data_IF_901824262048
#
_entry.id   IF_901824262048
#
_cell.length_a   1.000
_cell.length_b   1.000
_cell.length_c   1.000
_cell.angle_alpha   90.00
_cell.angle_beta   90.00
_cell.angle_gamma   90.00
#
_symmetry.space_group_name_H-M   'P 1'
#
loop_
_entity.id
_entity.type
_entity.pdbx_description
1 polymer ?
2 non-polymer ?
3 non-polymer ?
4 non-polymer ?
5 non-polymer ?
6 water ?
#
# COMPACT_ATOMS: atom_id res chain seq x y z
N UNK A 14 24.92 22.04 -21.24
CA UNK A 14 23.83 22.85 -21.79
C UNK A 14 22.79 23.22 -20.75
N UNK A 15 21.51 23.13 -21.12
CA UNK A 15 20.46 23.56 -20.20
C UNK A 15 19.12 22.97 -20.63
N UNK A 16 18.23 22.83 -19.64
CA UNK A 16 16.85 22.41 -19.88
C UNK A 16 15.98 23.42 -19.12
N UNK A 17 15.40 24.35 -19.86
CA UNK A 17 14.54 25.39 -19.31
C UNK A 17 13.08 25.16 -19.63
N UNK A 18 12.70 23.91 -19.95
CA UNK A 18 11.32 23.67 -20.34
C UNK A 18 10.36 24.01 -19.21
N UNK A 19 10.59 23.44 -18.04
CA UNK A 19 9.58 23.58 -17.00
C UNK A 19 9.61 24.98 -16.39
N UNK A 20 10.77 25.64 -16.44
CA UNK A 20 10.88 27.03 -16.01
C UNK A 20 9.99 27.93 -16.86
N UNK A 22 5.93 29.01 -17.87
CA UNK A 22 4.63 28.46 -17.52
C UNK A 22 4.12 29.01 -16.19
N UNK A 23 3.06 29.81 -16.25
CA UNK A 23 2.43 30.32 -15.04
C UNK A 23 1.06 29.72 -14.80
N UNK A 24 0.53 28.92 -15.73
CA UNK A 24 -0.76 28.29 -15.58
C UNK A 24 -0.57 26.78 -15.46
N UNK A 25 -1.01 26.24 -14.34
CA UNK A 25 -0.95 24.83 -14.07
C UNK A 25 -1.08 24.62 -12.58
N UNK A 26 -1.67 23.53 -12.15
CA UNK A 26 -1.74 23.22 -10.74
C UNK A 26 -1.35 21.77 -10.54
N UNK A 27 -0.72 21.48 -9.40
CA UNK A 27 -0.06 20.20 -9.22
C UNK A 27 -0.40 19.68 -7.83
N UNK A 28 -0.75 18.41 -7.76
CA UNK A 28 -1.14 17.78 -6.50
C UNK A 28 -0.37 16.48 -6.32
N UNK A 29 -0.06 16.18 -5.06
CA UNK A 29 0.43 14.85 -4.70
C UNK A 29 -0.75 13.91 -4.59
N UNK A 30 -0.61 12.70 -5.15
CA UNK A 30 -1.55 11.61 -4.92
C UNK A 30 -0.82 10.53 -4.14
N UNK A 31 -1.37 10.12 -3.00
CA UNK A 31 -0.84 9.00 -2.23
C UNK A 31 -1.83 7.84 -2.31
N UNK A 32 -1.32 6.69 -2.73
CA UNK A 32 -2.12 5.47 -2.80
C UNK A 32 -1.58 4.46 -1.79
N UNK A 33 -2.47 3.84 -0.99
CA UNK A 33 -2.03 2.69 -0.22
C UNK A 33 -1.77 1.46 -1.08
N UNK A 34 -2.42 1.37 -2.25
CA UNK A 34 -2.50 0.15 -3.02
C UNK A 34 -1.63 0.19 -4.25
N UNK A 35 -0.79 -0.83 -4.43
CA UNK A 35 -0.04 -0.96 -5.66
C UNK A 35 -0.96 -1.43 -6.79
N UNK A 36 -1.94 -2.29 -6.46
CA UNK A 36 -2.89 -2.73 -7.48
C UNK A 36 -3.61 -1.54 -8.11
N UNK A 37 -4.02 -0.58 -7.29
CA UNK A 37 -4.82 0.51 -7.81
C UNK A 37 -3.99 1.43 -8.72
N UNK A 38 -2.70 1.59 -8.44
CA UNK A 38 -1.82 2.26 -9.40
C UNK A 38 -1.85 1.52 -10.74
N UNK A 39 -1.66 0.19 -10.71
CA UNK A 39 -1.67 -0.58 -11.95
C UNK A 39 -2.97 -0.39 -12.71
N UNK A 40 -4.09 -0.42 -11.99
CA UNK A 40 -5.41 -0.26 -12.62
C UNK A 40 -5.56 1.13 -13.21
N UNK A 41 -5.07 2.15 -12.49
CA UNK A 41 -5.14 3.53 -12.99
C UNK A 41 -4.38 3.69 -14.29
N UNK A 42 -3.19 3.08 -14.36
CA UNK A 42 -2.39 3.17 -15.57
C UNK A 42 -3.08 2.44 -16.72
N UNK A 43 -3.67 1.29 -16.43
CA UNK A 43 -4.31 0.48 -17.47
C UNK A 43 -5.52 1.18 -18.08
N UNK A 44 -6.36 1.79 -17.24
CA UNK A 44 -7.65 2.31 -17.68
C UNK A 44 -7.74 3.83 -17.67
N UNK A 45 -6.67 4.52 -17.26
CA UNK A 45 -6.62 5.99 -17.25
C UNK A 45 -7.77 6.60 -16.44
N UNK A 46 -7.95 6.11 -15.21
CA UNK A 46 -8.94 6.65 -14.30
C UNK A 46 -8.35 6.68 -12.90
N UNK A 47 -8.96 7.52 -12.06
CA UNK A 47 -8.58 7.61 -10.65
C UNK A 47 -9.79 8.01 -9.81
N UNK A 48 -9.65 7.83 -8.49
CA UNK A 48 -10.60 8.32 -7.50
C UNK A 48 -9.85 8.59 -6.21
N UNK A 49 -10.19 9.71 -5.54
CA UNK A 49 -9.64 10.02 -4.22
C UNK A 49 -10.73 9.86 -3.16
N UNK A 50 -10.45 10.38 -1.95
CA UNK A 50 -11.48 10.48 -0.92
C UNK A 50 -12.53 11.49 -1.36
N UNK A 51 -13.62 11.56 -0.59
CA UNK A 51 -14.61 12.59 -0.87
C UNK A 51 -13.96 13.97 -0.85
N UNK A 52 -13.20 14.27 0.20
CA UNK A 52 -12.62 15.61 0.30
C UNK A 52 -11.50 15.79 -0.72
N UNK A 53 -10.75 14.74 -1.06
CA UNK A 53 -9.76 14.86 -2.10
C UNK A 53 -10.37 15.07 -3.48
N UNK A 54 -11.42 14.31 -3.80
CA UNK A 54 -12.16 14.53 -5.04
C UNK A 54 -12.67 15.95 -5.15
N UNK A 55 -13.18 16.49 -4.05
CA UNK A 55 -13.69 17.85 -4.05
C UNK A 55 -12.58 18.85 -4.37
N UNK A 56 -11.41 18.66 -3.75
CA UNK A 56 -10.25 19.50 -4.02
C UNK A 56 -9.83 19.45 -5.48
N UNK A 57 -9.67 18.24 -6.02
CA UNK A 57 -9.20 18.11 -7.39
C UNK A 57 -10.23 18.63 -8.38
N UNK A 58 -11.51 18.37 -8.12
CA UNK A 58 -12.56 18.80 -9.04
C UNK A 58 -12.60 20.32 -9.13
N UNK A 59 -12.46 20.99 -7.99
CA UNK A 59 -12.45 22.45 -7.98
C UNK A 59 -11.28 23.01 -8.78
N UNK A 60 -10.08 22.45 -8.56
CA UNK A 60 -8.93 22.86 -9.35
C UNK A 60 -9.15 22.61 -10.83
N UNK A 61 -9.67 21.43 -11.21
CA UNK A 61 -9.86 21.14 -12.62
C UNK A 61 -10.86 22.09 -13.26
N UNK A 62 -11.95 22.39 -12.55
CA UNK A 62 -13.06 23.15 -13.10
C UNK A 62 -12.83 24.66 -13.08
N UNK A 63 -11.90 25.14 -12.25
CA UNK A 63 -11.46 26.53 -12.29
C UNK A 63 -10.29 26.74 -13.24
N UNK A 64 -9.61 25.66 -13.63
CA UNK A 64 -8.55 25.78 -14.63
C UNK A 64 -9.14 26.11 -15.99
N UNK A 65 -10.37 25.67 -16.27
CA UNK A 65 -11.05 25.92 -17.53
C UNK A 65 -10.17 25.58 -18.74
N UNK A 66 -9.37 24.52 -18.60
CA UNK A 66 -8.50 24.12 -19.69
C UNK A 66 -7.44 25.13 -20.08
N UNK A 67 -7.14 26.11 -19.22
CA UNK A 67 -6.06 27.07 -19.49
C UNK A 67 -4.67 26.51 -19.18
N UNK A 68 -4.60 25.35 -18.54
CA UNK A 68 -3.35 24.71 -18.22
C UNK A 68 -3.65 23.37 -17.56
N UNK A 69 -2.62 22.54 -17.35
CA UNK A 69 -2.86 21.19 -16.84
C UNK A 69 -3.00 21.17 -15.33
N UNK A 70 -3.70 20.13 -14.86
CA UNK A 70 -3.68 19.72 -13.46
C UNK A 70 -2.85 18.45 -13.41
N UNK A 71 -1.66 18.53 -12.84
CA UNK A 71 -0.78 17.38 -12.81
C UNK A 71 -0.96 16.66 -11.48
N UNK A 72 -0.86 15.33 -11.53
CA UNK A 72 -0.96 14.46 -10.36
C UNK A 72 0.35 13.71 -10.22
N UNK A 73 1.03 13.88 -9.07
CA UNK A 73 2.30 13.21 -8.80
C UNK A 73 2.05 12.02 -7.88
N UNK A 74 2.15 10.80 -8.42
CA UNK A 74 1.71 9.59 -7.71
C UNK A 74 2.84 8.96 -6.90
N UNK A 75 2.50 8.49 -5.70
CA UNK A 75 3.43 7.78 -4.82
C UNK A 75 2.63 6.79 -3.98
N UNK A 76 3.12 5.55 -3.86
CA UNK A 76 2.50 4.57 -2.99
C UNK A 76 3.01 4.75 -1.57
N UNK A 77 2.09 4.87 -0.62
CA UNK A 77 2.49 5.10 0.77
C UNK A 77 3.45 4.01 1.22
N UNK A 78 4.52 4.44 1.86
CA UNK A 78 5.53 3.53 2.38
C UNK A 78 6.55 3.01 1.38
N UNK A 79 6.38 3.27 0.08
CA UNK A 79 7.24 2.67 -0.93
C UNK A 79 8.62 3.32 -1.00
N UNK A 80 8.77 4.54 -0.54
CA UNK A 80 10.03 5.24 -0.65
C UNK A 80 10.31 5.90 -1.98
N UNK A 81 9.34 5.92 -2.90
CA UNK A 81 9.56 6.55 -4.21
C UNK A 81 8.25 7.02 -4.80
N UNK A 82 8.34 8.01 -5.70
CA UNK A 82 7.22 8.32 -6.58
C UNK A 82 7.21 7.33 -7.73
N UNK A 83 6.03 7.08 -8.29
CA UNK A 83 5.91 6.11 -9.37
C UNK A 83 5.49 6.68 -10.72
N UNK A 84 5.15 7.96 -10.79
CA UNK A 84 4.85 8.55 -12.07
C UNK A 84 3.99 9.78 -11.96
N UNK A 85 3.56 10.26 -13.12
CA UNK A 85 2.86 11.53 -13.29
C UNK A 85 1.69 11.33 -14.25
N UNK A 86 0.53 11.86 -13.89
CA UNK A 86 -0.63 11.84 -14.76
C UNK A 86 -1.24 13.24 -14.80
N UNK A 87 -1.96 13.52 -15.86
CA UNK A 87 -2.76 14.73 -15.94
C UNK A 87 -4.21 14.36 -15.71
N UNK A 88 -4.90 15.15 -14.88
CA UNK A 88 -6.37 15.12 -14.88
C UNK A 88 -6.95 15.38 -16.25
N UNK A 89 -7.93 14.56 -16.65
CA UNK A 89 -8.59 14.77 -17.95
C UNK A 89 -10.11 14.87 -17.89
N UNK A 90 -10.71 14.95 -16.72
CA UNK A 90 -12.14 15.17 -16.63
C UNK A 90 -12.49 15.67 -15.24
N UNK A 91 -13.68 16.26 -15.14
CA UNK A 91 -14.25 16.52 -13.83
C UNK A 91 -14.61 15.20 -13.15
N UNK A 92 -14.90 15.28 -11.85
CA UNK A 92 -15.26 14.09 -11.09
C UNK A 92 -16.71 13.73 -11.37
N UNK A 93 -16.93 12.47 -11.75
CA UNK A 93 -18.24 11.85 -11.82
C UNK A 93 -18.46 11.10 -10.50
N UNK A 94 -19.38 11.58 -9.68
CA UNK A 94 -19.53 11.04 -8.33
C UNK A 94 -20.43 9.81 -8.25
N UNK A 95 -21.10 9.41 -9.31
CA UNK A 95 -22.05 8.31 -9.25
C UNK A 95 -21.64 7.28 -10.30
N UNK A 96 -20.78 6.34 -9.89
CA UNK A 96 -20.23 5.33 -10.77
C UNK A 96 -20.23 3.98 -10.05
N UNK A 97 -19.87 2.94 -10.80
CA UNK A 97 -19.86 1.58 -10.28
C UNK A 97 -18.99 1.49 -9.04
N UNK A 98 -19.50 0.82 -8.02
CA UNK A 98 -18.76 0.63 -6.78
C UNK A 98 -17.82 -0.59 -6.86
N UNK A 99 -16.81 -0.58 -6.00
CA UNK A 99 -16.00 -1.77 -5.79
C UNK A 99 -15.03 -2.13 -6.89
N UNK A 100 -14.68 -1.18 -7.77
CA UNK A 100 -13.78 -1.53 -8.87
C UNK A 100 -12.31 -1.51 -8.49
N UNK A 101 -12.00 -0.99 -7.30
CA UNK A 101 -10.64 -0.87 -6.81
C UNK A 101 -10.38 -1.93 -5.75
N UNK A 102 -9.14 -1.98 -5.27
CA UNK A 102 -8.75 -3.07 -4.37
C UNK A 102 -9.57 -3.06 -3.08
N UNK A 103 -9.93 -1.89 -2.59
CA UNK A 103 -10.79 -1.72 -1.42
C UNK A 103 -12.06 -0.99 -1.84
N UNK A 104 -13.16 -1.29 -1.14
CA UNK A 104 -14.44 -0.70 -1.53
C UNK A 104 -14.68 0.53 -0.64
N UNK A 105 -13.84 1.54 -0.87
CA UNK A 105 -13.79 2.72 -0.03
C UNK A 105 -14.06 4.01 -0.80
N UNK A 106 -14.41 3.90 -2.07
CA UNK A 106 -14.32 5.03 -2.97
C UNK A 106 -15.66 5.27 -3.63
N UNK A 107 -15.97 6.54 -3.86
CA UNK A 107 -17.22 6.93 -4.51
C UNK A 107 -16.85 7.85 -5.68
N UNK A 108 -16.99 7.34 -6.89
CA UNK A 108 -16.85 8.17 -8.07
C UNK A 108 -15.60 7.83 -8.85
N UNK A 109 -15.34 8.66 -9.86
CA UNK A 109 -14.33 8.37 -10.86
C UNK A 109 -14.01 9.66 -11.59
N UNK A 110 -12.76 9.84 -11.97
CA UNK A 110 -12.42 10.86 -12.95
C UNK A 110 -11.35 10.34 -13.89
N UNK A 111 -11.32 10.90 -15.11
CA UNK A 111 -10.37 10.48 -16.11
C UNK A 111 -9.01 11.11 -15.85
N UNK A 112 -7.96 10.35 -16.09
CA UNK A 112 -6.60 10.87 -16.09
C UNK A 112 -5.94 10.45 -17.39
N UNK A 113 -4.73 10.95 -17.61
CA UNK A 113 -3.86 10.45 -18.67
C UNK A 113 -2.46 10.34 -18.08
N UNK A 114 -1.98 9.12 -17.89
CA UNK A 114 -0.63 8.92 -17.40
C UNK A 114 0.31 9.37 -18.50
N UNK A 115 1.19 10.30 -18.16
CA UNK A 115 2.18 10.78 -19.11
C UNK A 115 3.57 10.33 -18.76
N UNK A 116 3.78 9.77 -17.56
CA UNK A 116 5.11 9.34 -17.18
C UNK A 116 5.00 8.26 -16.11
N UNK A 117 5.58 7.08 -16.37
CA UNK A 117 5.60 5.99 -15.40
C UNK A 117 7.05 5.61 -15.15
N UNK A 118 7.59 6.00 -13.99
CA UNK A 118 8.86 5.43 -13.57
C UNK A 118 9.08 5.77 -12.10
N UNK A 119 9.84 4.90 -11.44
CA UNK A 119 10.14 5.07 -10.02
C UNK A 119 11.21 6.12 -9.84
N UNK A 120 10.91 7.12 -9.01
CA UNK A 120 11.90 8.15 -8.67
C UNK A 120 12.07 8.11 -7.16
N UNK A 121 13.26 7.76 -6.67
CA UNK A 121 13.47 7.63 -5.22
C UNK A 121 13.23 8.93 -4.48
N UNK A 122 12.71 8.81 -3.24
CA UNK A 122 12.43 10.00 -2.45
C UNK A 122 13.69 10.82 -2.21
N UNK A 123 14.86 10.17 -2.19
CA UNK A 123 16.12 10.89 -2.01
C UNK A 123 16.34 11.95 -3.10
N UNK A 124 15.79 11.74 -4.30
CA UNK A 124 15.97 12.72 -5.36
C UNK A 124 15.13 13.97 -5.13
N UNK A 125 14.10 13.87 -4.28
CA UNK A 125 13.08 14.90 -4.13
C UNK A 125 12.97 15.50 -2.75
N UNK A 126 13.55 14.89 -1.71
CA UNK A 126 13.24 15.29 -0.35
C UNK A 126 13.82 16.64 0.04
N UNK A 127 14.70 17.21 -0.78
CA UNK A 127 15.20 18.56 -0.48
C UNK A 127 14.27 19.65 -0.97
N UNK A 128 13.24 19.33 -1.74
CA UNK A 128 12.24 20.30 -2.16
C UNK A 128 11.19 20.39 -1.06
N UNK A 129 11.00 21.59 -0.50
CA UNK A 129 10.08 21.76 0.62
C UNK A 129 8.87 22.60 0.21
N UNK A 130 7.76 22.40 0.90
CA UNK A 130 6.49 23.03 0.54
C UNK A 130 6.16 24.13 1.54
N UNK A 131 6.28 25.38 1.10
CA UNK A 131 6.00 26.48 2.01
C UNK A 131 4.55 26.50 2.49
N UNK A 132 3.64 25.88 1.73
CA UNK A 132 2.24 25.82 2.11
C UNK A 132 1.92 24.63 3.01
N UNK A 133 2.91 23.80 3.31
CA UNK A 133 2.77 22.68 4.24
C UNK A 133 3.89 22.73 5.28
N UNK A 134 4.03 23.88 5.95
CA UNK A 134 4.98 24.03 7.07
C UNK A 134 6.42 23.72 6.67
N UNK A 135 6.76 23.97 5.41
CA UNK A 135 8.10 23.73 4.87
C UNK A 135 8.54 22.27 5.03
N UNK A 136 7.58 21.35 5.08
CA UNK A 136 7.92 19.93 5.06
C UNK A 136 8.38 19.47 3.69
N UNK A 137 9.24 18.45 3.62
CA UNK A 137 9.64 17.89 2.32
C UNK A 137 8.42 17.47 1.51
N UNK A 138 8.49 17.69 0.19
CA UNK A 138 7.41 17.27 -0.69
C UNK A 138 7.18 15.77 -0.57
N UNK A 139 8.22 15.02 -0.20
CA UNK A 139 8.13 13.57 -0.01
C UNK A 139 7.40 13.18 1.26
N UNK A 140 7.06 14.13 2.12
CA UNK A 140 6.30 13.83 3.32
C UNK A 140 4.85 14.33 3.24
N UNK A 141 4.30 14.42 2.03
CA UNK A 141 2.97 14.96 1.82
C UNK A 141 1.90 13.89 2.02
N UNK A 142 0.69 14.34 2.32
CA UNK A 142 -0.50 13.50 2.33
C UNK A 142 -1.23 13.58 1.00
N UNK A 143 -2.21 12.70 0.83
CA UNK A 143 -3.00 12.66 -0.39
C UNK A 143 -3.66 14.01 -0.69
N UNK A 144 -3.57 14.43 -1.96
CA UNK A 144 -4.06 15.68 -2.56
C UNK A 144 -3.46 16.93 -1.92
N UNK A 145 -2.29 16.81 -1.29
CA UNK A 145 -1.49 17.98 -0.97
C UNK A 145 -1.19 18.76 -2.24
N UNK A 146 -1.54 20.06 -2.28
CA UNK A 146 -1.18 20.85 -3.44
C UNK A 146 0.27 21.34 -3.36
N UNK A 147 0.92 21.44 -4.50
CA UNK A 147 2.34 21.79 -4.63
C UNK A 147 2.40 23.20 -5.24
N UNK A 148 3.06 24.16 -4.61
CA UNK A 148 3.21 25.47 -5.26
C UNK A 148 3.88 25.33 -6.63
N UNK A 149 3.43 26.12 -7.59
CA UNK A 149 3.91 25.98 -8.96
C UNK A 149 5.44 26.01 -9.07
N UNK A 150 6.12 26.90 -8.33
CA UNK A 150 7.55 26.99 -8.57
C UNK A 150 8.27 25.75 -8.01
N UNK A 151 7.73 25.14 -6.95
CA UNK A 151 8.27 23.88 -6.46
C UNK A 151 7.88 22.71 -7.38
N UNK A 152 6.67 22.78 -7.93
CA UNK A 152 6.22 21.75 -8.85
C UNK A 152 7.11 21.69 -10.09
N UNK A 153 7.55 22.85 -10.57
CA UNK A 153 8.46 22.87 -11.72
C UNK A 153 9.76 22.17 -11.37
N UNK A 154 10.26 22.38 -10.15
CA UNK A 154 11.47 21.71 -9.71
C UNK A 154 11.27 20.20 -9.61
N UNK A 155 10.11 19.78 -9.11
CA UNK A 155 9.84 18.35 -8.98
C UNK A 155 9.74 17.70 -10.35
N UNK A 156 9.03 18.35 -11.27
CA UNK A 156 8.85 17.77 -12.61
C UNK A 156 10.17 17.66 -13.33
N UNK A 157 11.04 18.67 -13.22
CA UNK A 157 12.35 18.57 -13.86
C UNK A 157 13.15 17.39 -13.30
N UNK A 158 13.11 17.18 -11.98
CA UNK A 158 13.85 16.07 -11.37
C UNK A 158 13.27 14.73 -11.82
N UNK A 159 11.94 14.61 -11.83
CA UNK A 159 11.34 13.35 -12.26
C UNK A 159 11.71 13.07 -13.72
N UNK A 160 11.62 14.08 -14.59
CA UNK A 160 11.90 13.87 -16.01
C UNK A 160 13.37 13.54 -16.25
N UNK A 161 14.27 14.05 -15.42
CA UNK A 161 15.71 13.91 -15.61
C UNK A 161 16.28 12.65 -14.95
N UNK A 162 15.49 11.95 -14.13
CA UNK A 162 16.05 10.85 -13.36
C UNK A 162 16.26 9.61 -14.22
N UNK A 163 17.34 8.87 -13.93
CA UNK A 163 17.64 7.66 -14.69
C UNK A 163 18.31 6.59 -13.83
N UNK B 16 -12.23 -20.42 24.28
CA UNK B 16 -12.81 -20.46 22.94
C UNK B 16 -12.46 -21.78 22.26
N UNK B 17 -13.21 -22.14 21.20
CA UNK B 17 -12.94 -23.38 20.49
C UNK B 17 -11.66 -23.33 19.67
N UNK B 18 -11.12 -22.14 19.45
CA UNK B 18 -10.06 -21.92 18.48
C UNK B 18 -8.74 -21.67 19.18
N UNK B 19 -7.70 -22.37 18.74
CA UNK B 19 -6.32 -22.10 19.15
C UNK B 19 -6.13 -22.28 20.66
N UNK B 20 -6.81 -23.27 21.23
CA UNK B 20 -6.58 -23.60 22.63
C UNK B 20 -5.20 -24.20 22.84
N UNK B 21 -4.77 -25.06 21.92
CA UNK B 21 -3.51 -25.78 22.04
C UNK B 21 -2.56 -25.26 20.97
N UNK B 22 -1.80 -24.22 21.30
CA UNK B 22 -0.82 -23.66 20.38
C UNK B 22 0.51 -23.46 21.09
N UNK B 23 0.80 -24.28 22.09
CA UNK B 23 2.12 -24.26 22.71
C UNK B 23 3.19 -24.37 21.63
N UNK B 24 4.21 -23.51 21.73
CA UNK B 24 5.41 -23.43 20.89
C UNK B 24 5.21 -22.56 19.64
N UNK B 25 3.99 -22.13 19.33
CA UNK B 25 3.77 -21.39 18.10
C UNK B 25 4.56 -20.09 18.05
N UNK B 26 4.90 -19.65 16.83
CA UNK B 26 5.39 -18.30 16.60
C UNK B 26 4.51 -17.64 15.54
N UNK B 27 4.31 -16.33 15.66
CA UNK B 27 3.27 -15.66 14.89
C UNK B 27 3.81 -14.34 14.36
N UNK B 28 3.61 -14.09 13.07
CA UNK B 28 4.14 -12.88 12.43
C UNK B 28 3.03 -12.15 11.69
N UNK B 29 3.16 -10.83 11.64
CA UNK B 29 2.30 -9.99 10.81
C UNK B 29 2.83 -10.04 9.38
N UNK B 30 1.92 -10.15 8.42
CA UNK B 30 2.24 -9.96 7.00
C UNK B 30 1.47 -8.74 6.53
N UNK B 31 2.18 -7.78 5.93
CA UNK B 31 1.55 -6.61 5.33
C UNK B 31 1.75 -6.69 3.83
N UNK B 32 0.70 -6.45 3.08
CA UNK B 32 0.77 -6.47 1.62
C UNK B 32 0.34 -5.14 1.03
N UNK B 33 1.00 -4.72 -0.06
CA UNK B 33 0.58 -3.60 -0.89
C UNK B 33 -0.44 -4.02 -1.93
N UNK B 34 -0.72 -5.31 -2.06
CA UNK B 34 -1.48 -5.86 -3.19
C UNK B 34 -2.54 -6.82 -2.69
N UNK B 35 -3.79 -6.46 -2.95
CA UNK B 35 -4.90 -7.38 -2.75
C UNK B 35 -4.85 -8.53 -3.73
N UNK B 36 -4.46 -8.25 -4.98
CA UNK B 36 -4.36 -9.33 -5.97
C UNK B 36 -3.39 -10.41 -5.50
N UNK B 37 -2.27 -10.00 -4.89
CA UNK B 37 -1.30 -11.00 -4.42
C UNK B 37 -1.88 -11.85 -3.30
N UNK B 38 -2.69 -11.24 -2.42
CA UNK B 38 -3.41 -12.02 -1.41
C UNK B 38 -4.31 -13.05 -2.08
N UNK B 39 -5.05 -12.62 -3.11
CA UNK B 39 -5.94 -13.55 -3.82
C UNK B 39 -5.14 -14.70 -4.41
N UNK B 40 -3.99 -14.40 -5.02
CA UNK B 40 -3.15 -15.46 -5.58
C UNK B 40 -2.61 -16.37 -4.48
N UNK B 41 -2.26 -15.79 -3.33
CA UNK B 41 -1.80 -16.59 -2.19
C UNK B 41 -2.87 -17.56 -1.73
N UNK B 42 -4.12 -17.10 -1.63
CA UNK B 42 -5.19 -17.98 -1.18
C UNK B 42 -5.43 -19.08 -2.20
N UNK B 43 -5.35 -18.73 -3.48
CA UNK B 43 -5.64 -19.72 -4.52
C UNK B 43 -4.59 -20.83 -4.57
N UNK B 44 -3.31 -20.47 -4.44
CA UNK B 44 -2.24 -21.42 -4.65
C UNK B 44 -1.46 -21.76 -3.38
N UNK B 45 -1.85 -21.23 -2.22
CA UNK B 45 -1.18 -21.54 -0.95
C UNK B 45 0.33 -21.35 -1.01
N UNK B 46 0.73 -20.13 -1.42
CA UNK B 46 2.13 -19.72 -1.44
C UNK B 46 2.21 -18.25 -1.07
N UNK B 47 3.40 -17.85 -0.64
CA UNK B 47 3.66 -16.45 -0.32
C UNK B 47 5.15 -16.17 -0.53
N UNK B 48 5.50 -14.89 -0.50
CA UNK B 48 6.87 -14.41 -0.57
C UNK B 48 6.94 -13.04 0.11
N UNK B 49 7.98 -12.81 0.91
CA UNK B 49 8.19 -11.51 1.53
C UNK B 49 9.37 -10.81 0.85
N UNK B 50 9.87 -9.74 1.47
CA UNK B 50 11.11 -9.15 1.04
C UNK B 50 12.26 -10.11 1.33
N UNK B 51 13.47 -9.72 0.94
CA UNK B 51 14.64 -10.50 1.29
C UNK B 51 14.78 -10.62 2.81
N UNK B 52 14.73 -9.48 3.50
CA UNK B 52 14.85 -9.50 4.96
C UNK B 52 13.70 -10.24 5.62
N UNK B 53 12.47 -10.01 5.16
CA UNK B 53 11.34 -10.72 5.71
C UNK B 53 11.41 -12.22 5.49
N UNK B 54 11.80 -12.63 4.28
CA UNK B 54 11.93 -14.06 4.01
C UNK B 54 12.93 -14.69 4.98
N UNK B 55 14.07 -14.03 5.16
CA UNK B 55 15.10 -14.55 6.06
C UNK B 55 14.58 -14.69 7.48
N UNK B 56 13.79 -13.71 7.93
CA UNK B 56 13.23 -13.78 9.27
C UNK B 56 12.25 -14.94 9.41
N UNK B 57 11.36 -15.12 8.42
CA UNK B 57 10.39 -16.19 8.52
C UNK B 57 11.07 -17.56 8.35
N UNK B 58 12.07 -17.63 7.46
CA UNK B 58 12.78 -18.88 7.25
C UNK B 58 13.45 -19.34 8.54
N UNK B 59 14.20 -18.44 9.20
CA UNK B 59 14.84 -18.76 10.47
C UNK B 59 13.84 -19.26 11.50
N UNK B 60 12.69 -18.59 11.61
CA UNK B 60 11.68 -19.02 12.58
C UNK B 60 11.12 -20.39 12.23
N UNK B 61 10.76 -20.61 10.96
CA UNK B 61 10.22 -21.89 10.55
C UNK B 61 11.21 -23.03 10.78
N UNK B 62 12.48 -22.79 10.50
CA UNK B 62 13.48 -23.85 10.62
C UNK B 62 13.78 -24.15 12.08
N UNK B 63 13.93 -23.11 12.92
CA UNK B 63 14.19 -23.33 14.33
C UNK B 63 13.00 -23.99 15.02
N UNK B 64 11.80 -23.79 14.48
CA UNK B 64 10.65 -24.55 14.96
C UNK B 64 10.84 -26.03 14.76
N UNK B 65 11.39 -26.42 13.60
CA UNK B 65 11.66 -27.82 13.25
C UNK B 65 10.47 -28.72 13.61
N UNK B 66 9.28 -28.34 13.14
CA UNK B 66 8.08 -29.13 13.31
C UNK B 66 7.51 -29.17 14.71
N UNK B 67 8.14 -28.53 15.70
CA UNK B 67 7.66 -28.58 17.09
C UNK B 67 6.40 -27.77 17.33
N UNK B 68 5.99 -26.91 16.39
CA UNK B 68 4.81 -26.09 16.56
C UNK B 68 4.53 -25.30 15.29
N UNK B 69 3.44 -24.54 15.26
CA UNK B 69 3.11 -23.81 14.02
C UNK B 69 3.76 -22.43 13.96
N UNK B 70 4.01 -21.99 12.73
CA UNK B 70 4.29 -20.58 12.44
C UNK B 70 3.04 -20.03 11.78
N UNK B 71 2.41 -19.05 12.41
CA UNK B 71 1.19 -18.47 11.90
C UNK B 71 1.50 -17.09 11.36
N UNK B 72 0.74 -16.71 10.33
CA UNK B 72 0.89 -15.44 9.62
C UNK B 72 -0.45 -14.73 9.63
N UNK B 73 -0.46 -13.49 10.10
CA UNK B 73 -1.67 -12.70 10.22
C UNK B 73 -1.62 -11.65 9.12
N UNK B 74 -2.48 -11.82 8.11
CA UNK B 74 -2.36 -11.01 6.89
C UNK B 74 -3.21 -9.74 6.96
N UNK B 75 -2.65 -8.63 6.44
CA UNK B 75 -3.37 -7.37 6.38
C UNK B 75 -2.83 -6.56 5.19
N UNK B 76 -3.73 -6.05 4.36
CA UNK B 76 -3.35 -5.19 3.24
C UNK B 76 -3.20 -3.76 3.72
N UNK B 77 -2.08 -3.13 3.36
CA UNK B 77 -1.76 -1.76 3.74
C UNK B 77 -2.94 -0.84 3.45
N UNK B 78 -3.35 -0.08 4.46
CA UNK B 78 -4.40 0.92 4.28
C UNK B 78 -5.81 0.39 4.18
N UNK B 79 -6.01 -0.92 4.29
CA UNK B 79 -7.34 -1.51 4.15
C UNK B 79 -8.22 -1.30 5.38
N UNK B 80 -7.62 -1.09 6.54
CA UNK B 80 -8.40 -0.96 7.76
C UNK B 80 -8.85 -2.26 8.39
N UNK B 81 -8.41 -3.39 7.86
CA UNK B 81 -8.77 -4.68 8.42
C UNK B 81 -7.66 -5.68 8.18
N UNK B 82 -7.65 -6.73 9.00
CA UNK B 82 -6.92 -7.92 8.63
C UNK B 82 -7.79 -8.75 7.69
N UNK B 83 -7.14 -9.60 6.88
CA UNK B 83 -7.91 -10.33 5.90
C UNK B 83 -7.81 -11.84 6.07
N UNK B 84 -7.01 -12.33 7.00
CA UNK B 84 -7.04 -13.75 7.29
C UNK B 84 -5.78 -14.25 7.98
N UNK B 85 -5.70 -15.57 8.07
CA UNK B 85 -4.63 -16.23 8.80
C UNK B 85 -4.20 -17.44 7.98
N UNK B 86 -2.89 -17.63 7.85
CA UNK B 86 -2.35 -18.81 7.21
C UNK B 86 -1.22 -19.38 8.06
N UNK B 87 -1.01 -20.69 7.93
CA UNK B 87 0.15 -21.33 8.54
C UNK B 87 1.23 -21.47 7.50
N UNK B 88 2.47 -21.18 7.90
CA UNK B 88 3.58 -21.35 6.98
C UNK B 88 3.94 -22.83 6.95
N UNK B 89 4.14 -23.37 5.75
CA UNK B 89 4.17 -24.82 5.58
C UNK B 89 5.40 -25.32 4.84
N UNK B 90 6.39 -24.46 4.62
CA UNK B 90 7.67 -24.86 4.05
C UNK B 90 8.70 -23.79 4.37
N UNK B 91 9.97 -24.17 4.24
CA UNK B 91 11.05 -23.22 4.26
C UNK B 91 11.04 -22.38 2.98
N UNK B 92 11.82 -21.31 2.97
CA UNK B 92 11.88 -20.41 1.82
C UNK B 92 12.74 -21.05 0.74
N UNK B 93 12.19 -21.10 -0.48
CA UNK B 93 12.94 -21.47 -1.68
C UNK B 93 13.27 -20.17 -2.40
N UNK B 94 14.56 -19.81 -2.47
CA UNK B 94 14.93 -18.50 -2.97
C UNK B 94 15.13 -18.44 -4.48
N UNK B 95 15.08 -19.58 -5.18
CA UNK B 95 15.31 -19.65 -6.62
C UNK B 95 14.06 -20.26 -7.27
N UNK B 96 13.13 -19.38 -7.69
CA UNK B 96 11.88 -19.80 -8.28
C UNK B 96 11.53 -18.85 -9.42
N UNK B 97 10.50 -19.23 -10.16
CA UNK B 97 10.03 -18.44 -11.29
C UNK B 97 9.80 -17.00 -10.90
N UNK B 98 10.34 -16.08 -11.68
CA UNK B 98 10.19 -14.66 -11.43
C UNK B 98 8.92 -14.11 -12.07
N UNK B 99 8.49 -12.95 -11.56
CA UNK B 99 7.40 -12.22 -12.20
C UNK B 99 6.02 -12.81 -12.04
N UNK B 100 5.80 -13.68 -11.05
CA UNK B 100 4.50 -14.32 -10.87
C UNK B 100 3.54 -13.48 -10.03
N UNK B 101 4.03 -12.43 -9.42
CA UNK B 101 3.19 -11.58 -8.55
C UNK B 101 2.90 -10.25 -9.23
N UNK B 102 2.22 -9.38 -8.49
CA UNK B 102 1.78 -8.12 -9.07
C UNK B 102 2.96 -7.24 -9.48
N UNK B 103 4.03 -7.24 -8.69
CA UNK B 103 5.29 -6.57 -9.02
C UNK B 103 6.39 -7.61 -9.17
N UNK B 104 7.47 -7.23 -9.87
CA UNK B 104 8.58 -8.16 -10.09
C UNK B 104 9.58 -8.21 -8.95
N UNK B 105 9.48 -7.33 -7.95
CA UNK B 105 10.50 -7.23 -6.92
C UNK B 105 10.50 -8.37 -5.88
N UNK B 106 9.85 -9.49 -6.15
CA UNK B 106 9.80 -10.60 -5.20
C UNK B 106 10.63 -11.78 -5.69
N UNK B 107 11.52 -12.26 -4.83
CA UNK B 107 12.40 -13.37 -5.16
C UNK B 107 12.11 -14.53 -4.21
N UNK B 108 11.66 -15.65 -4.76
CA UNK B 108 11.47 -16.84 -3.96
C UNK B 108 10.01 -17.09 -3.62
N UNK B 109 9.81 -18.14 -2.82
CA UNK B 109 8.49 -18.67 -2.56
C UNK B 109 8.57 -19.54 -1.32
N UNK B 110 7.51 -19.53 -0.51
CA UNK B 110 7.29 -20.60 0.46
C UNK B 110 5.81 -20.97 0.51
N UNK B 111 5.55 -22.22 0.90
CA UNK B 111 4.19 -22.72 1.00
C UNK B 111 3.53 -22.18 2.26
N UNK B 112 2.22 -21.95 2.16
CA UNK B 112 1.38 -21.65 3.31
C UNK B 112 0.13 -22.52 3.21
N UNK B 113 -0.65 -22.50 4.28
CA UNK B 113 -1.99 -23.08 4.25
C UNK B 113 -2.96 -22.09 4.88
N UNK B 114 -3.77 -21.44 4.06
CA UNK B 114 -4.72 -20.47 4.60
C UNK B 114 -5.74 -21.19 5.48
N UNK B 115 -5.99 -20.61 6.66
CA UNK B 115 -6.92 -21.17 7.63
C UNK B 115 -8.21 -20.38 7.69
N UNK B 116 -8.11 -19.05 7.81
CA UNK B 116 -9.25 -18.16 7.78
C UNK B 116 -9.02 -17.17 6.65
N UNK B 117 -10.03 -16.99 5.81
CA UNK B 117 -10.12 -15.85 4.91
C UNK B 117 -11.36 -15.09 5.33
N UNK B 118 -11.15 -13.95 5.99
CA UNK B 118 -12.25 -13.12 6.46
C UNK B 118 -11.72 -11.75 6.85
N UNK B 119 -12.49 -10.72 6.54
CA UNK B 119 -12.12 -9.36 6.90
C UNK B 119 -12.51 -9.10 8.34
N UNK B 120 -11.53 -8.72 9.14
CA UNK B 120 -11.75 -8.36 10.54
C UNK B 120 -11.30 -6.92 10.72
N UNK B 121 -12.21 -6.01 11.09
CA UNK B 121 -11.84 -4.58 11.20
C UNK B 121 -10.78 -4.36 12.25
N UNK B 122 -9.89 -3.38 11.99
CA UNK B 122 -8.85 -3.11 12.97
C UNK B 122 -9.43 -2.69 14.32
N UNK B 123 -10.65 -2.17 14.33
CA UNK B 123 -11.30 -1.81 15.59
C UNK B 123 -11.38 -2.99 16.56
N UNK B 124 -11.49 -4.22 16.04
CA UNK B 124 -11.57 -5.41 16.88
C UNK B 124 -10.24 -5.77 17.50
N UNK B 125 -9.14 -5.23 16.98
CA UNK B 125 -7.80 -5.70 17.34
C UNK B 125 -6.90 -4.61 17.90
N UNK B 126 -7.26 -3.34 17.74
CA UNK B 126 -6.31 -2.26 17.99
C UNK B 126 -5.98 -2.09 19.46
N UNK B 127 -6.74 -2.71 20.36
CA UNK B 127 -6.45 -2.65 21.79
C UNK B 127 -5.27 -3.53 22.18
N UNK B 128 -4.92 -4.50 21.34
CA UNK B 128 -3.83 -5.43 21.64
C UNK B 128 -2.52 -4.75 21.28
N UNK B 129 -1.63 -4.62 22.27
CA UNK B 129 -0.38 -3.92 22.06
C UNK B 129 0.79 -4.90 22.15
N UNK B 130 1.87 -4.56 21.46
CA UNK B 130 3.01 -5.45 21.34
C UNK B 130 4.14 -4.92 22.23
N UNK B 131 4.42 -5.65 23.32
CA UNK B 131 5.48 -5.23 24.23
C UNK B 131 6.86 -5.27 23.57
N UNK B 132 7.02 -6.00 22.46
CA UNK B 132 8.28 -6.00 21.74
C UNK B 132 8.34 -4.94 20.65
N UNK B 133 7.29 -4.14 20.47
CA UNK B 133 7.29 -3.06 19.49
C UNK B 133 6.81 -1.77 20.15
N UNK B 134 7.46 -1.40 21.27
CA UNK B 134 7.20 -0.11 21.94
C UNK B 134 5.74 0.03 22.38
N UNK B 135 5.08 -1.11 22.62
CA UNK B 135 3.69 -1.17 23.06
C UNK B 135 2.75 -0.52 22.04
N UNK B 136 3.13 -0.55 20.75
CA UNK B 136 2.24 -0.06 19.72
C UNK B 136 1.12 -1.05 19.47
N UNK B 137 -0.06 -0.58 19.04
CA UNK B 137 -1.13 -1.50 18.67
C UNK B 137 -0.66 -2.47 17.61
N UNK B 138 -1.20 -3.70 17.68
CA UNK B 138 -0.83 -4.73 16.72
C UNK B 138 -1.25 -4.29 15.33
N UNK B 139 -2.26 -3.44 15.25
CA UNK B 139 -2.74 -2.92 13.98
C UNK B 139 -1.82 -1.87 13.37
N UNK B 140 -0.75 -1.49 14.05
CA UNK B 140 0.21 -0.53 13.53
C UNK B 140 1.56 -1.18 13.23
N UNK B 141 1.54 -2.47 12.89
CA UNK B 141 2.75 -3.24 12.67
C UNK B 141 3.19 -3.15 11.22
N UNK B 142 4.47 -3.40 11.02
CA UNK B 142 5.08 -3.51 9.69
C UNK B 142 5.19 -4.99 9.30
N UNK B 143 5.51 -5.21 8.03
CA UNK B 143 5.63 -6.57 7.52
C UNK B 143 6.65 -7.37 8.32
N UNK B 144 6.26 -8.62 8.66
CA UNK B 144 7.04 -9.61 9.41
C UNK B 144 7.36 -9.15 10.84
N UNK B 145 6.63 -8.18 11.37
CA UNK B 145 6.65 -7.94 12.81
C UNK B 145 6.27 -9.21 13.54
N UNK B 146 7.11 -9.67 14.48
CA UNK B 146 6.76 -10.85 15.26
C UNK B 146 5.85 -10.45 16.43
N UNK B 147 4.89 -11.31 16.74
CA UNK B 147 3.87 -11.03 17.76
C UNK B 147 4.18 -11.92 18.95
N UNK B 148 4.31 -11.38 20.16
CA UNK B 148 4.47 -12.26 21.33
C UNK B 148 3.31 -13.24 21.43
N UNK B 149 3.63 -14.46 21.88
CA UNK B 149 2.67 -15.56 21.78
C UNK B 149 1.35 -15.26 22.49
N UNK B 150 1.39 -14.64 23.68
CA UNK B 150 0.10 -14.46 24.35
C UNK B 150 -0.75 -13.41 23.65
N UNK B 151 -0.12 -12.39 23.05
CA UNK B 151 -0.87 -11.43 22.24
C UNK B 151 -1.34 -12.08 20.95
N UNK B 152 -0.52 -12.96 20.37
CA UNK B 152 -0.90 -13.65 19.15
C UNK B 152 -2.13 -14.52 19.36
N UNK B 153 -2.14 -15.29 20.46
CA UNK B 153 -3.33 -16.06 20.82
C UNK B 153 -4.57 -15.18 20.86
N UNK B 154 -4.45 -13.99 21.45
CA UNK B 154 -5.61 -13.11 21.52
C UNK B 154 -6.08 -12.69 20.13
N UNK B 155 -5.14 -12.32 19.26
CA UNK B 155 -5.50 -11.90 17.91
C UNK B 155 -6.12 -13.07 17.14
N UNK B 156 -5.48 -14.24 17.22
CA UNK B 156 -5.97 -15.41 16.50
C UNK B 156 -7.40 -15.78 16.90
N UNK B 157 -7.74 -15.69 18.20
CA UNK B 157 -9.10 -16.05 18.62
C UNK B 157 -10.12 -15.01 18.20
N UNK B 158 -9.76 -13.73 18.23
CA UNK B 158 -10.68 -12.68 17.77
C UNK B 158 -10.98 -12.88 16.29
N UNK B 159 -9.95 -13.16 15.50
CA UNK B 159 -10.15 -13.35 14.06
C UNK B 159 -11.04 -14.56 13.79
N UNK B 160 -10.73 -15.68 14.45
CA UNK B 160 -11.49 -16.91 14.26
C UNK B 160 -12.96 -16.73 14.62
N UNK B 161 -13.26 -16.04 15.71
CA UNK B 161 -14.63 -15.96 16.18
C UNK B 161 -15.40 -14.77 15.64
N UNK B 162 -14.73 -13.84 14.96
CA UNK B 162 -15.41 -12.64 14.48
C UNK B 162 -16.50 -12.99 13.49
N UNK B 163 -17.67 -12.37 13.68
CA UNK B 163 -18.77 -12.47 12.74
C UNK B 163 -19.35 -11.07 12.53
N UNK B 164 -19.47 -10.67 11.27
CA UNK B 164 -20.02 -9.36 10.95
C UNK B 164 -21.54 -9.40 11.04
N UNK B 165 -22.13 -8.46 11.78
CA UNK B 165 -23.57 -8.39 11.97
C UNK B 165 -24.34 -8.35 10.65
X LIG C 1 6.73 7.19 1.20
X LIG C 1 7.37 6.26 2.14
X LIG C 1 5.29 7.23 1.52
X LIG C 1 7.28 8.53 1.37
X LIG C 1 6.95 6.70 -0.17
X LIG D 1 -8.90 -6.30 -14.90
X LIG D 1 -8.24 -6.67 -13.65
X LIG D 1 -9.67 -7.45 -15.37
X LIG D 1 -9.79 -5.16 -14.66
X LIG D 1 -7.90 -5.95 -15.91
X LIG E 1 12.45 9.49 2.95
X LIG E 1 12.26 9.17 4.37
X LIG E 1 11.16 9.86 2.36
X LIG E 1 13.37 10.61 2.82
X LIG E 1 12.98 8.33 2.24
X LIG F 1 -8.39 4.81 -6.93
X LIG F 1 -6.80 6.66 -3.13
X LIG F 1 -5.88 4.36 -2.49
X LIG F 1 -6.59 3.71 -3.61
X LIG F 1 -7.42 4.59 -4.46
X LIG F 1 -8.23 4.07 -5.61
X LIG F 1 -9.55 4.73 -5.94
X LIG F 1 -5.96 5.78 -2.28
X LIG F 1 -7.53 6.02 -4.24
X LIG F 1 -6.88 7.82 -2.93
X LIG F 1 -5.21 3.70 -1.77
X LIG G 1 1.72 28.77 -6.71
X LIG H 1 -9.55 22.35 1.16
X LIG H 1 -10.80 23.10 1.30
X LIG H 1 -9.85 20.93 1.09
X LIG H 1 -8.69 22.61 2.32
X LIG H 1 -8.87 22.78 -0.07
X LIG I 1 -4.02 -0.59 7.94
X LIG I 1 -3.80 -0.74 9.39
X LIG I 1 -4.92 -1.66 7.48
X LIG I 1 -4.67 0.68 7.62
X LIG I 1 -2.68 -0.70 7.27
X LIG J 1 -4.58 -17.10 -12.37
X LIG J 1 -5.07 -16.51 -11.12
X LIG J 1 -5.60 -18.00 -12.91
X LIG J 1 -4.27 -16.05 -13.33
X LIG J 1 -3.35 -17.87 -12.12
X LIG K 1 11.45 -26.83 1.90
X LIG K 1 12.65 -27.29 2.45
X LIG K 1 10.29 -27.37 2.80
X LIG K 1 9.85 -28.63 2.40
X LIG K 1 10.79 -27.30 4.27
X LIG K 1 9.87 -27.98 5.09
X LIG L 1 6.40 -20.44 -9.11
X LIG M 1 3.75 -12.32 -2.49
X LIG M 1 4.82 -8.75 0.16
X LIG M 1 3.34 -7.29 -1.30
X LIG M 1 3.17 -8.42 -2.26
X LIG M 1 3.88 -9.67 -1.98
X LIG M 1 3.81 -10.85 -2.91
X LIG M 1 5.02 -11.76 -3.12
X LIG M 1 4.13 -7.47 -0.12
X LIG M 1 4.69 -9.86 -0.80
X LIG M 1 5.49 -8.90 1.13
X LIG M 1 2.80 -6.28 -1.53
X LIG N 1 6.29 -0.68 6.39
X LIG N 1 7.06 0.46 6.68
X LIG N 1 7.23 -1.68 5.73
X LIG N 1 8.39 -1.86 6.45
X LIG N 1 6.43 -3.00 5.56
X LIG N 1 5.20 -2.90 6.22
X LIG O 1 15.31 -6.42 1.15
X LIG O 1 14.99 -7.04 2.35
X LIG O 1 13.99 -5.79 0.65
X LIG O 1 13.88 -4.44 0.96
X LIG O 1 13.89 -6.11 -0.85
X LIG O 1 13.84 -7.51 -0.97
#
# INVERSE_FOLDING_TARGET
MGSSYHHHHHHSSGENLYFQHMKHGRVFIIKSYSEDDIHRSIKYNIWCSTEHGNKRLDAAYRSMNGKGPVYLLFSVNGSGHFCGVAEMKSAVDYNTCAGVWSQDKWKGRFDVRWIFVKDVPNSQLRHIRLENNENKPVTNSRDTQEVPLEKAKQVLKIIASYKHTTS
MGSSYHHHHHHSSGENLYFQHMKHGRVFIIKSYSEDDIHRSIKYNIWCSTEHGNKRLDAAYRSMNGKGPVYLLFSVNGSGHFCGVAEMKSAVDYNTCAGVWSQDKWKGRFDVRWIFVKDVPNSQLRHIRLENNENKPVTNSRDTQEVPLEKAKQVLKIIASYKHTTS
SO4 S O1 O2 O3 O4
SO4 S O1 O2 O3 O4
SO4 S O1 O2 O3 O4
I5Z C10 C02 C04 C06 C07 C09 C11 N03 N08 O01 O05
CL CL
SO4 S O1 O2 O3 O4
SO4 S O1 O2 O3 O4
SO4 S O1 O2 O3 O4
GOL C1 O1 C2 O2 C3 O3
CL CL
I5Z C10 C02 C04 C06 C07 C09 C11 N03 N08 O01 O05
GOL C1 O1 C2 O2 C3 O3
GOL C1 O1 C2 O2 C3 O3
#
